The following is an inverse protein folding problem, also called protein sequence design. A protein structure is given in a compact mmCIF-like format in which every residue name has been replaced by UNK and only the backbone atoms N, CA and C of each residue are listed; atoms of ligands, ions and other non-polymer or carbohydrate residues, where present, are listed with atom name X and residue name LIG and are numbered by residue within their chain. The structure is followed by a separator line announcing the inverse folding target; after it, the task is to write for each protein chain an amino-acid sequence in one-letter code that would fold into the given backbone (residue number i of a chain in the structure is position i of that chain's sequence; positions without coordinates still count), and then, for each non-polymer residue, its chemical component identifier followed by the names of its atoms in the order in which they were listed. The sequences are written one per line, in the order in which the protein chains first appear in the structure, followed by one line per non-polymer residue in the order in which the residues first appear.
data_IF_134984436515
#
_entry.id   IF_134984436515
#
_cell.length_a   1.000
_cell.length_b   1.000
_cell.length_c   1.000
_cell.angle_alpha   90.00
_cell.angle_beta   90.00
_cell.angle_gamma   90.00
#
_symmetry.space_group_name_H-M   'P 1'
#
loop_
_entity.id
_entity.type
_entity.pdbx_description
1 polymer ?
#
# COMPACT_ATOMS: atom_id res chain seq x y z
N UNK A 1 -33.93 21.69 45.62
CA UNK A 1 -32.65 22.42 46.02
C UNK A 1 -31.37 21.14 45.38
N UNK A 2 -31.53 21.46 43.99
CA UNK A 2 -30.48 21.51 43.48
C UNK A 2 -29.34 20.10 43.47
N UNK A 3 -29.10 19.72 42.05
CA UNK A 3 -27.73 19.35 41.74
C UNK A 3 -27.30 18.27 42.23
N UNK A 4 -27.22 16.98 40.90
CA UNK A 4 -26.83 17.34 39.38
C UNK A 4 -27.10 15.55 38.84
N UNK A 5 -28.02 16.04 37.95
CA UNK A 5 -28.10 15.32 36.93
C UNK A 5 -26.77 14.59 36.28
N UNK A 6 -26.60 13.42 35.84
CA UNK A 6 -25.90 13.08 34.17
C UNK A 6 -24.03 13.11 34.22
N UNK A 7 -23.15 12.80 35.26
CA UNK A 7 -21.78 12.28 34.49
C UNK A 7 -21.71 10.82 33.28
N UNK A 8 -22.94 10.99 32.66
CA UNK A 8 -22.51 9.96 31.50
C UNK A 8 -20.62 10.06 30.93
N UNK A 9 -19.79 9.72 31.69
CA UNK A 9 -18.80 9.66 31.29
C UNK A 9 -18.53 8.95 29.79
N UNK A 10 -18.85 9.97 28.32
CA UNK A 10 -19.21 9.37 26.99
C UNK A 10 -17.05 8.81 27.09
N UNK A 11 -17.02 7.96 27.08
CA UNK A 11 -15.93 6.92 26.80
C UNK A 11 -16.13 6.95 24.73
N UNK A 12 -15.38 8.70 24.50
CA UNK A 12 -14.99 8.46 23.25
C UNK A 12 -14.01 7.46 22.92
N UNK A 13 -14.41 6.54 22.55
CA UNK A 13 -13.58 5.60 21.65
C UNK A 13 -13.39 6.46 20.13
N UNK A 14 -11.95 7.09 20.58
CA UNK A 14 -11.08 7.12 19.52
C UNK A 14 -10.43 5.85 19.06
N UNK A 15 -11.53 5.64 17.92
CA UNK A 15 -11.46 4.42 16.78
C UNK A 15 -10.88 5.24 16.00
N UNK A 16 -9.05 5.08 15.94
CA UNK A 16 -8.31 5.37 14.89
C UNK A 16 -8.94 4.79 13.67
N UNK A 17 -9.22 5.39 12.70
CA UNK A 17 -10.05 4.78 11.56
C UNK A 17 -9.09 4.37 10.59
N UNK A 18 -8.48 3.75 11.02
CA UNK A 18 -7.14 3.46 9.66
C UNK A 18 -7.82 3.61 8.10
N UNK A 19 -7.21 4.10 7.44
CA UNK A 19 -8.25 4.23 5.92
C UNK A 19 -7.09 2.75 5.58
N UNK A 20 -8.66 1.71 5.20
CA UNK A 20 -8.23 0.60 4.97
C UNK A 20 -8.66 0.26 2.96
N UNK A 21 -8.19 1.77 2.67
CA UNK A 21 -8.27 1.76 1.14
C UNK A 21 -7.42 2.54 0.44
N UNK A 22 -6.55 2.57 -0.37
CA UNK A 22 -5.49 3.72 -0.81
C UNK A 22 -5.55 3.47 -2.74
N UNK A 23 -5.57 4.76 -3.21
CA UNK A 23 -5.54 4.46 -4.32
C UNK A 23 -3.97 5.65 -4.65
N UNK A 24 -2.91 4.98 -5.70
CA UNK A 24 -1.91 5.20 -5.97
C UNK A 24 -1.69 5.60 -6.92
N UNK A 25 -1.91 6.51 -7.34
CA UNK A 25 -1.59 7.00 -9.06
C UNK A 25 -0.27 7.47 -9.47
N UNK A 26 0.43 7.39 -10.73
CA UNK A 26 0.75 8.27 -11.81
C UNK A 26 0.30 9.82 -11.34
N UNK A 27 1.94 10.30 -11.90
CA UNK A 27 2.02 11.83 -11.42
C UNK A 27 0.99 12.69 -12.92
N UNK A 28 0.84 11.64 -14.17
CA UNK A 28 0.01 12.60 -14.71
C UNK A 28 -1.67 11.42 -14.67
N UNK A 29 -1.68 10.70 -13.74
CA UNK A 29 -3.00 10.10 -13.24
C UNK A 29 -3.57 9.01 -14.31
N UNK A 30 -2.75 8.19 -15.37
CA UNK A 30 -3.16 7.67 -16.75
C UNK A 30 -2.72 6.14 -15.47
N UNK A 31 -2.17 6.07 -14.65
CA UNK A 31 -1.58 4.60 -13.88
C UNK A 31 -2.39 4.85 -12.51
N UNK A 32 -3.07 3.99 -12.44
CA UNK A 32 -3.58 3.86 -10.76
C UNK A 32 -3.06 2.33 -10.32
N UNK A 33 -3.64 2.37 -8.82
CA UNK A 33 -3.43 0.90 -8.13
C UNK A 33 -4.47 1.07 -6.97
N UNK A 34 -5.17 0.07 -6.99
CA UNK A 34 -5.77 0.14 -5.49
C UNK A 34 -4.96 -0.46 -4.43
N UNK A 35 -4.89 -0.10 -3.29
CA UNK A 35 -4.09 -0.77 -2.67
C UNK A 35 -5.66 -1.28 -1.66
N UNK A 36 -5.98 -2.41 -0.91
CA UNK A 36 -7.13 -2.68 0.02
C UNK A 36 -6.81 -3.64 0.94
N UNK A 37 -6.67 -3.39 2.51
CA UNK A 37 -6.54 -4.07 3.65
C UNK A 37 -7.89 -4.75 4.33
N UNK A 38 -8.01 -5.77 4.25
CA UNK A 38 -9.03 -7.05 4.96
C UNK A 38 -8.11 -7.58 6.02
N UNK A 39 -8.34 -7.32 6.82
CA UNK A 39 -7.31 -7.54 8.14
C UNK A 39 -6.15 -8.08 8.26
N UNK A 40 -5.68 -9.17 7.65
CA UNK A 40 -4.50 -8.90 7.48
C UNK A 40 -3.97 -9.74 6.04
N UNK A 41 -5.04 -9.14 5.32
CA UNK A 41 -5.06 -9.94 4.41
C UNK A 41 -4.84 -8.50 3.16
N UNK A 42 -3.70 -7.67 1.98
CA UNK A 42 -3.67 -6.97 1.11
C UNK A 42 -3.68 -7.30 -0.15
N UNK A 43 -4.98 -6.73 -1.00
CA UNK A 43 -5.15 -6.90 -2.36
C UNK A 43 -4.69 -5.64 -2.65
N UNK A 44 -3.44 -5.81 -3.69
CA UNK A 44 -2.48 -4.74 -5.12
C UNK A 44 -3.73 -5.35 -6.29
N UNK A 45 -4.60 -3.80 -6.78
CA UNK A 45 -5.31 -4.42 -7.68
C UNK A 45 -5.12 -3.14 -8.71
N UNK A 46 -4.86 -3.83 -10.31
CA UNK A 46 -4.90 -2.53 -11.26
C UNK A 46 -5.90 -1.97 -11.07
N UNK A 47 -5.75 -0.77 -11.19
CA UNK A 47 -6.87 0.37 -11.70
C UNK A 47 -7.38 0.78 -10.10
N UNK A 48 -8.96 1.76 -10.49
CA UNK A 48 -9.43 2.54 -9.28
C UNK A 48 -10.45 1.48 -9.02
N UNK A 49 -10.56 0.64 -7.49
CA UNK A 49 -11.65 -0.15 -7.20
C UNK A 49 -12.06 0.27 -6.09
N UNK A 50 -13.53 0.07 -5.56
CA UNK A 50 -14.16 0.33 -4.56
C UNK A 50 -13.93 -0.78 -3.56
N UNK A 51 -13.95 -2.12 -4.46
CA UNK A 51 -14.28 -3.37 -4.02
C UNK A 51 -12.99 -4.38 -4.56
N UNK A 52 -13.01 -5.43 -3.76
CA UNK A 52 -11.95 -6.42 -4.81
C UNK A 52 -12.36 -7.32 -5.72
N UNK A 53 -12.02 -6.80 -7.33
CA UNK A 53 -12.71 -7.77 -8.85
C UNK A 53 -12.29 -9.14 -8.61
N UNK A 54 -12.77 -9.39 -9.26
CA UNK A 54 -12.62 -11.45 -9.51
C UNK A 54 -10.80 -12.20 -10.01
N UNK A 55 -10.90 -10.58 -11.36
CA UNK A 55 -9.48 -10.64 -12.03
C UNK A 55 -8.61 -9.24 -11.48
N UNK A 56 -7.40 -9.12 -11.83
CA UNK A 56 -6.61 -8.11 -12.26
C UNK A 56 -5.55 -7.93 -10.54
N UNK A 57 -5.70 -8.54 -9.70
CA UNK A 57 -5.44 -8.57 -8.68
C UNK A 57 -4.10 -8.89 -8.34
N UNK A 58 -3.45 -9.26 -7.02
CA UNK A 58 -2.47 -10.28 -6.22
C UNK A 58 -2.92 -9.66 -4.61
N UNK A 59 -3.16 -11.01 -4.17
CA UNK A 59 -3.68 -11.49 -2.88
C UNK A 59 -2.35 -11.33 -1.95
N UNK A 60 -2.34 -10.75 -1.07
CA UNK A 60 -1.02 -10.75 -0.18
C UNK A 60 -1.45 -11.42 1.45
N UNK A 61 -1.01 -12.15 1.89
CA UNK A 61 -0.57 -12.25 3.48
C UNK A 61 0.62 -11.35 4.17
N UNK A 62 0.06 -10.10 5.21
CA UNK A 62 1.00 -9.45 5.66
C UNK A 62 0.60 -9.63 7.34
N UNK A 63 0.22 -10.78 7.76
CA UNK A 63 0.58 -10.99 9.37
C UNK A 63 1.72 -10.88 9.59
N UNK A 64 3.10 -11.61 8.96
CA UNK A 64 4.14 -11.41 9.34
C UNK A 64 4.77 -10.17 9.32
N UNK A 65 4.48 -9.07 8.85
CA UNK A 65 4.97 -8.00 8.77
C UNK A 65 4.62 -6.99 9.99
N UNK A 66 6.08 -6.49 10.72
CA UNK A 66 5.49 -5.35 11.60
C UNK A 66 5.10 -4.37 10.86
N UNK A 67 4.11 -3.23 11.76
CA UNK A 67 3.81 -2.20 11.50
C UNK A 67 4.37 -0.91 10.98
N UNK A 68 5.89 -0.89 11.96
CA UNK A 68 7.18 -0.18 11.14
C UNK A 68 7.42 -0.64 10.22
N UNK A 69 7.43 -1.87 9.82
CA UNK A 69 8.03 -1.91 8.32
C UNK A 69 6.99 -2.56 6.76
N UNK A 70 6.05 -1.52 7.28
CA UNK A 70 4.71 -2.33 6.48
C UNK A 70 4.80 -0.97 5.00
N UNK A 71 5.50 -1.44 4.11
CA UNK A 71 5.56 -0.16 3.09
C UNK A 71 5.04 -0.82 2.06
N UNK A 72 5.35 -0.26 0.85
CA UNK A 72 4.42 -0.23 -0.52
C UNK A 72 5.46 0.48 -0.92
N UNK A 73 6.07 -0.06 -2.22
CA UNK A 73 7.12 0.86 -3.46
C UNK A 73 7.29 0.04 -4.32
N UNK A 74 7.08 0.87 -5.56
CA UNK A 74 6.67 0.83 -7.13
C UNK A 74 7.30 1.61 -8.09
N UNK A 75 7.32 1.38 -8.89
CA UNK A 75 7.85 2.37 -10.26
C UNK A 75 6.19 2.19 -11.26
N UNK A 76 5.74 3.12 -12.07
CA UNK A 76 4.85 3.03 -12.91
C UNK A 76 6.02 3.27 -14.22
N UNK A 77 5.28 2.77 -15.71
CA UNK A 77 6.25 3.03 -16.77
C UNK A 77 7.31 2.74 -16.33
N UNK A 78 8.13 1.60 -16.20
CA UNK A 78 9.42 0.78 -15.88
C UNK A 78 9.35 -0.16 -17.20
N UNK A 79 10.21 0.20 -18.21
CA UNK A 79 10.53 -0.35 -19.10
C UNK A 79 9.35 -0.95 -19.97
N UNK A 80 9.00 -2.24 -20.11
CA UNK A 80 7.46 -2.90 -20.37
C UNK A 80 6.48 -3.09 -19.65
N UNK A 81 6.53 -2.32 -18.18
CA UNK A 81 5.43 -2.94 -17.13
C UNK A 81 4.67 -1.56 -16.83
N UNK A 82 2.98 -1.29 -16.51
CA UNK A 82 3.13 -0.63 -16.24
C UNK A 82 3.27 -0.33 -14.57
N UNK A 83 3.45 -1.32 -14.20
CA UNK A 83 3.91 -1.06 -12.76
C UNK A 83 4.93 -2.43 -12.45
N UNK A 84 5.80 -1.63 -11.55
CA UNK A 84 6.55 -2.72 -10.87
C UNK A 84 6.26 -2.44 -9.30
N UNK A 85 6.00 -3.43 -8.57
CA UNK A 85 5.55 -2.73 -7.03
C UNK A 85 6.54 -4.19 -6.45
N UNK A 86 6.65 -3.67 -4.88
CA UNK A 86 7.18 -4.51 -4.21
C UNK A 86 6.66 -4.41 -2.73
N UNK A 87 6.08 -5.52 -1.95
CA UNK A 87 5.80 -5.37 -0.80
C UNK A 87 6.59 -6.46 -0.30
N UNK A 88 7.94 -5.98 0.39
CA UNK A 88 8.36 -6.56 1.32
C UNK A 88 7.76 -7.85 2.81
N UNK A 89 8.43 -8.81 2.27
CA UNK A 89 8.15 -10.18 3.34
C UNK A 89 6.88 -10.11 3.59
N UNK A 90 6.15 -9.74 2.42
CA UNK A 90 4.43 -10.27 2.40
C UNK A 90 4.85 -12.19 1.69
N UNK A 91 3.27 -12.94 2.31
CA UNK A 91 3.45 -14.05 1.29
C UNK A 91 2.64 -13.78 0.21
N UNK A 92 2.20 -14.42 -1.04
CA UNK A 92 1.60 -14.28 -2.02
C UNK A 92 0.99 -15.35 -1.93
N UNK A 93 -0.52 -15.01 -1.59
CA UNK A 93 -1.87 -16.11 -1.60
C UNK A 93 -2.20 -16.46 -2.86
N UNK A 94 -2.27 -15.42 -3.76
CA UNK A 94 -3.19 -15.54 -4.78
C UNK A 94 -2.60 -14.29 -6.11
N UNK A 95 -1.99 -14.58 -7.35
CA UNK A 95 -1.80 -13.75 -8.19
C UNK A 95 -2.60 -13.50 -9.47
N UNK A 96 -3.54 -12.85 -9.84
CA UNK A 96 -4.27 -12.39 -11.28
C UNK A 96 -3.79 -11.22 -11.87
N UNK A 97 -2.83 -10.83 -11.30
CA UNK A 97 -2.18 -9.29 -12.41
C UNK A 97 -1.81 -9.91 -13.75
N UNK A 98 -2.41 -9.19 -14.49
CA UNK A 98 -1.45 -9.42 -16.26
C UNK A 98 0.47 -9.16 -15.94
N UNK A 99 0.84 -10.58 -16.08
CA UNK A 99 2.27 -10.51 -16.43
C UNK A 99 3.13 -9.48 -17.61
N UNK A 100 2.22 -9.23 -18.30
CA UNK A 100 3.29 -8.27 -19.57
C UNK A 100 2.76 -6.77 -18.90
N UNK A 101 2.03 -6.31 -18.13
CA UNK A 101 1.47 -4.97 -17.34
C UNK A 101 2.14 -5.14 -15.96
N UNK A 102 2.53 -5.91 -15.62
CA UNK A 102 2.80 -5.86 -14.00
C UNK A 102 3.75 -7.14 -13.34
N UNK A 103 4.44 -6.32 -13.09
CA UNK A 103 5.59 -6.89 -12.12
C UNK A 103 5.37 -6.99 -10.59
N UNK A 104 5.67 -8.08 -9.74
CA UNK A 104 5.55 -7.50 -8.31
C UNK A 104 6.46 -8.56 -7.90
N UNK A 105 7.04 -8.22 -6.42
CA UNK A 105 7.95 -8.72 -5.44
C UNK A 105 7.61 -8.53 -4.15
N UNK A 106 7.81 -9.76 -3.51
CA UNK A 106 7.79 -9.96 -2.30
C UNK A 106 8.99 -9.63 -1.31
N UNK A 107 10.38 -8.92 -2.03
CA UNK A 107 11.69 -8.91 -1.62
C UNK A 107 12.23 -7.87 -2.16
N UNK A 108 12.88 -6.96 -1.13
CA UNK A 108 13.34 -5.66 -1.77
C UNK A 108 14.59 -6.43 -2.61
N UNK A 109 14.69 -5.51 -3.35
CA UNK A 109 16.32 -5.30 -3.70
C UNK A 109 17.14 -5.37 -2.50
N UNK A 110 18.76 -5.97 -3.33
CA UNK A 110 19.70 -5.60 -1.79
C UNK A 110 21.06 -4.66 -2.89
N UNK A 111 21.25 -3.99 -2.04
CA UNK A 111 22.54 -3.03 -2.17
C UNK A 111 23.96 -4.03 -2.73
N UNK A 112 24.84 -2.88 -2.54
CA UNK A 112 26.37 -3.85 -3.15
C UNK A 112 26.81 -4.72 -1.79
N UNK A 113 26.43 -4.25 -0.19
CA UNK A 113 26.45 -4.64 0.74
C UNK A 113 25.85 -5.72 0.97
N UNK A 114 24.70 -6.39 0.21
CA UNK A 114 23.38 -7.59 0.66
C UNK A 114 22.36 -6.70 1.56
N UNK A 115 22.60 -5.90 1.34
CA UNK A 115 21.40 -4.86 2.29
C UNK A 115 20.20 -4.88 1.59
N UNK A 116 18.97 -5.17 2.08
CA UNK A 116 17.90 -4.80 1.59
C UNK A 116 17.19 -3.31 1.53
N UNK A 117 17.12 -2.77 -0.06
CA UNK A 117 16.89 -1.38 0.54
C UNK A 117 16.08 -0.66 -0.56
N UNK A 118 15.47 0.53 -0.58
CA UNK A 118 14.70 0.85 -1.10
C UNK A 118 14.49 1.93 -2.08
N UNK A 119 16.33 1.94 -2.22
CA UNK A 119 16.92 3.33 -3.08
C UNK A 119 16.40 3.45 -4.72
N UNK A 120 15.94 2.09 -5.15
CA UNK A 120 15.73 1.96 -6.44
C UNK A 120 14.47 2.30 -6.73
N UNK A 121 13.62 2.88 -5.95
CA UNK A 121 12.75 3.11 -5.63
C UNK A 121 11.88 4.77 -5.19
N UNK A 122 13.36 5.62 -4.97
CA UNK A 122 13.36 6.73 -4.73
C UNK A 122 13.74 8.01 -6.18
N UNK A 123 13.35 7.36 -7.63
CA UNK A 123 13.09 7.99 -8.94
C UNK A 123 12.44 9.02 -8.98
N UNK A 124 11.84 9.70 -10.18
CA UNK A 124 11.05 10.31 -10.50
C UNK A 124 9.41 9.54 -10.57
N UNK A 125 10.21 8.57 -11.18
CA UNK A 125 8.66 7.77 -11.60
C UNK A 125 8.43 6.49 -11.02
N UNK A 126 8.83 6.69 -9.50
CA UNK A 126 8.66 5.80 -8.62
C UNK A 126 8.35 6.73 -6.89
N UNK A 127 7.73 5.76 -6.53
CA UNK A 127 7.42 5.87 -5.13
C UNK A 127 7.85 5.01 -3.59
N UNK A 128 7.61 5.30 -2.24
CA UNK A 128 7.79 4.05 -1.41
C UNK A 128 6.44 5.47 -0.77
N UNK A 129 5.65 4.24 -0.09
CA UNK A 129 4.51 4.56 0.45
C UNK A 129 4.51 3.76 2.02
N UNK A 130 4.63 4.66 3.28
CA UNK A 130 4.37 4.04 4.49
C UNK A 130 2.70 3.76 4.96
N UNK A 131 2.54 2.33 5.16
CA UNK A 131 0.94 2.26 5.51
C UNK A 131 0.59 2.41 6.94
N UNK A 132 1.93 2.77 8.09
CA UNK A 132 1.50 3.34 9.29
C UNK A 132 1.51 4.80 9.43
N UNK A 133 2.08 5.66 8.68
CA UNK A 133 1.44 6.81 8.59
C UNK A 133 0.63 7.44 7.25
N UNK A 134 0.91 6.45 6.42
CA UNK A 134 -0.33 6.89 5.16
C UNK A 134 0.00 7.57 4.27
N UNK A 135 1.49 7.99 4.64
CA UNK A 135 2.41 8.92 3.41
C UNK A 135 3.29 8.52 2.43
N UNK A 136 3.57 9.32 1.74
CA UNK A 136 5.25 9.00 0.80
C UNK A 136 5.75 9.23 1.15
N UNK A 137 7.35 8.43 0.91
CA UNK A 137 8.57 8.78 1.99
C UNK A 137 9.39 8.34 0.90
N UNK A 138 10.38 9.80 0.02
CA UNK A 138 9.67 11.10 0.13
C UNK A 138 8.11 11.13 -0.45
N UNK A 139 7.86 12.62 -0.17
CA UNK A 139 6.38 12.80 -0.55
C UNK A 139 6.27 13.52 -2.07
N UNK A 140 6.78 12.03 -3.00
CA UNK A 140 6.83 12.90 -4.95
C UNK A 140 6.70 11.63 -5.27
N UNK A 141 6.51 11.29 -6.43
CA UNK A 141 6.20 10.25 -7.79
C UNK A 141 5.35 9.57 -7.75
N UNK A 142 4.27 10.05 -6.61
CA UNK A 142 2.98 9.26 -7.26
C UNK A 142 1.67 10.44 -6.45
N UNK A 143 0.67 10.27 -6.76
CA UNK A 143 -0.56 10.29 -6.04
C UNK A 143 -1.13 10.13 -5.08
N UNK A 144 -1.43 10.12 -3.96
CA UNK A 144 -2.24 9.76 -2.87
C UNK A 144 -4.05 10.03 -2.64
N UNK A 145 -4.85 9.17 -3.37
CA UNK A 145 -6.07 9.41 -3.00
C UNK A 145 -7.38 8.57 -2.23
#
# INVERSE_FOLDING_TARGET
MKLFLTSLLIILFFTNCKKDTYHIYSLDKKNCITVKDIGKIRYIIDGKHSSVPNDNYIKLDISGIASIGDGLAGCWNNGNFKWDIVNDKSIIIENKLDPAKFRFSNTLPVDDRGIPTQNKYRNNNCFTFDFLRGELLPDQGAIIE
#
